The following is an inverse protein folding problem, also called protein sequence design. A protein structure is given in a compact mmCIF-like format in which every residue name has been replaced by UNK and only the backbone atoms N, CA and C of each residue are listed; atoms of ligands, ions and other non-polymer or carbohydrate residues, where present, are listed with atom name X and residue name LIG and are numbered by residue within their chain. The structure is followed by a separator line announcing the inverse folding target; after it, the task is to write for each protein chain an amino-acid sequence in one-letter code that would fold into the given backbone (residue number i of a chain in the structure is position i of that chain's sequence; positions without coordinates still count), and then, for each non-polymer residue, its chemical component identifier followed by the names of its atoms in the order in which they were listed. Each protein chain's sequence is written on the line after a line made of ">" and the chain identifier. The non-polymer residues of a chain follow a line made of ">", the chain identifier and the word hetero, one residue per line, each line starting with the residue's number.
data_IF_341528428051
#
_entry.id   IF_341528428051
#
_cell.length_a   1.000
_cell.length_b   1.000
_cell.length_c   1.000
_cell.angle_alpha   90.00
_cell.angle_beta   90.00
_cell.angle_gamma   90.00
#
_symmetry.space_group_name_H-M   'P 1'
#
loop_
_entity.id
_entity.type
_entity.pdbx_description
1 polymer ?
#
# COMPACT_ATOMS: atom_id res chain seq x y z
N UNK A 1 -7.11 -10.25 20.55
CA UNK A 1 -6.74 -9.04 21.21
C UNK A 1 -5.92 -8.40 19.94
N UNK A 2 -6.44 -8.01 19.36
CA UNK A 2 -6.58 -7.17 17.85
C UNK A 2 -5.15 -6.57 17.70
N UNK A 3 -3.97 -6.79 17.30
CA UNK A 3 -2.98 -6.24 16.54
C UNK A 3 -2.67 -4.90 16.34
N UNK A 4 -1.51 -3.83 17.09
CA UNK A 4 -0.99 -2.88 17.21
C UNK A 4 -0.54 -2.28 15.58
N UNK A 5 -1.38 -2.65 14.41
CA UNK A 5 -0.91 -2.33 12.98
C UNK A 5 -1.14 -0.70 12.58
N UNK A 6 -3.04 -0.95 12.88
CA UNK A 6 -3.21 0.41 12.40
C UNK A 6 -2.65 1.75 13.37
N UNK A 7 -1.99 1.37 14.38
CA UNK A 7 -1.39 2.77 15.11
C UNK A 7 -0.82 2.85 14.60
N UNK A 8 0.57 2.14 14.33
CA UNK A 8 1.87 2.18 13.86
C UNK A 8 1.41 2.85 12.14
N UNK A 9 0.20 2.93 11.24
CA UNK A 9 0.31 3.30 9.94
C UNK A 9 -0.18 4.47 10.11
N UNK A 10 -1.13 4.87 10.91
CA UNK A 10 -2.04 6.26 11.82
C UNK A 10 -0.68 7.03 12.48
N UNK A 11 0.13 7.01 12.67
CA UNK A 11 1.41 7.38 13.03
C UNK A 11 1.99 7.38 12.23
N UNK A 12 2.25 7.12 11.19
CA UNK A 12 3.04 7.34 10.06
C UNK A 12 2.24 8.12 9.34
N UNK A 13 1.74 8.02 8.76
CA UNK A 13 0.59 9.42 8.35
C UNK A 13 1.06 10.90 9.08
N UNK A 14 0.47 10.50 10.63
CA UNK A 14 0.41 11.88 10.93
C UNK A 14 1.89 12.43 10.74
N UNK A 15 3.07 11.70 10.91
CA UNK A 15 4.44 12.12 10.54
C UNK A 15 4.56 12.36 9.44
N UNK A 16 4.12 12.19 8.04
CA UNK A 16 4.49 12.31 6.84
C UNK A 16 3.70 13.40 6.65
N UNK A 17 2.22 13.73 7.19
CA UNK A 17 1.10 14.59 6.87
C UNK A 17 2.37 16.08 7.09
N UNK A 18 3.21 16.05 8.25
CA UNK A 18 3.81 17.40 8.68
C UNK A 18 5.23 17.73 8.05
N UNK A 19 5.37 16.74 7.35
CA UNK A 19 5.85 17.13 5.80
C UNK A 19 5.30 17.26 4.73
N UNK A 20 3.75 17.45 4.76
CA UNK A 20 2.61 18.24 3.56
C UNK A 20 3.42 19.12 2.20
N UNK A 21 4.15 20.21 2.93
CA UNK A 21 5.12 20.75 2.02
C UNK A 21 5.67 20.25 0.26
N UNK A 22 5.95 18.79 0.76
CA UNK A 22 6.70 17.91 0.21
C UNK A 22 5.97 17.73 -1.36
N UNK A 23 6.42 17.42 -2.30
CA UNK A 23 5.64 16.81 -3.63
C UNK A 23 5.18 14.90 -2.79
N UNK A 24 4.05 14.44 -3.57
CA UNK A 24 4.12 12.85 -3.42
C UNK A 24 5.30 12.22 -3.01
N UNK A 25 5.82 12.24 -4.40
CA UNK A 25 6.96 11.42 -4.81
C UNK A 25 8.00 11.32 -3.72
N UNK A 26 8.57 12.60 -3.36
CA UNK A 26 9.18 13.02 -2.42
C UNK A 26 9.33 12.21 -1.42
N UNK A 27 7.83 12.40 -0.81
CA UNK A 27 7.18 11.83 0.79
C UNK A 27 7.34 10.05 0.58
N UNK A 28 6.77 9.89 -0.65
CA UNK A 28 6.47 8.27 -0.76
C UNK A 28 7.89 7.64 -1.03
N UNK A 29 8.99 8.58 -1.19
CA UNK A 29 10.09 7.95 -1.14
C UNK A 29 11.26 8.02 0.28
N UNK A 30 10.37 9.15 0.94
CA UNK A 30 11.26 8.90 2.57
C UNK A 30 10.11 7.42 2.92
N UNK A 31 8.76 7.45 2.90
CA UNK A 31 7.98 6.46 3.34
C UNK A 31 8.71 5.06 2.94
N UNK A 32 8.65 4.77 1.57
CA UNK A 32 9.34 3.58 1.09
C UNK A 32 10.87 3.23 1.38
N UNK A 33 11.69 4.00 1.66
CA UNK A 33 13.06 3.93 2.28
C UNK A 33 12.72 3.37 3.39
N UNK A 34 12.33 4.28 4.28
CA UNK A 34 11.64 3.76 6.36
C UNK A 34 11.43 2.44 6.10
N UNK A 35 10.60 2.06 5.14
CA UNK A 35 9.78 0.24 5.03
C UNK A 35 11.15 -0.24 4.63
N UNK A 36 11.94 -0.03 3.63
CA UNK A 36 12.89 -1.21 2.90
C UNK A 36 14.44 -1.22 4.15
N UNK A 37 14.94 0.08 5.00
CA UNK A 37 15.38 0.11 6.16
C UNK A 37 14.80 -1.39 7.04
N UNK A 38 13.52 -0.82 7.44
CA UNK A 38 13.13 -1.72 8.20
C UNK A 38 13.00 -2.73 8.33
N UNK A 39 12.95 -3.24 6.78
CA UNK A 39 13.19 -4.69 6.30
C UNK A 39 13.99 -5.42 6.75
N UNK A 40 15.41 -4.71 5.97
CA UNK A 40 16.51 -5.17 6.20
C UNK A 40 17.17 -5.18 7.83
N UNK A 41 16.39 -4.45 8.19
CA UNK A 41 17.17 -4.61 9.82
C UNK A 41 16.13 -5.70 10.59
N UNK A 42 15.31 -5.98 10.02
CA UNK A 42 14.49 -7.35 10.96
C UNK A 42 14.88 -8.58 10.43
N UNK A 43 15.74 -8.40 8.91
CA UNK A 43 16.32 -9.51 8.69
C UNK A 43 17.99 -9.90 8.84
N UNK A 44 18.53 -8.82 9.61
CA UNK A 44 19.41 -8.77 10.05
C UNK A 44 20.92 -8.57 8.90
N UNK A 45 19.86 -8.29 7.38
CA UNK A 45 20.87 -8.37 6.37
C UNK A 45 21.96 -6.81 6.29
N UNK A 46 22.81 -7.26 6.22
CA UNK A 46 24.29 -6.36 6.13
C UNK A 46 24.92 -6.19 4.57
N UNK A 47 25.88 -4.98 4.39
CA UNK A 47 26.84 -4.87 2.99
C UNK A 47 26.04 -4.56 2.03
N UNK A 48 26.30 -5.08 1.06
CA UNK A 48 25.86 -4.34 -0.46
C UNK A 48 24.39 -3.96 -0.82
N UNK A 49 23.32 -4.54 0.03
CA UNK A 49 22.17 -4.29 0.10
C UNK A 49 21.50 -3.04 0.72
N UNK A 50 22.73 -2.72 2.05
CA UNK A 50 22.52 -1.28 2.98
C UNK A 50 22.94 -0.25 1.91
N UNK A 51 24.17 -0.51 1.04
CA UNK A 51 24.70 0.11 0.25
C UNK A 51 23.77 0.98 -0.70
N UNK A 52 22.88 0.01 -1.63
CA UNK A 52 21.45 0.22 -2.52
C UNK A 52 20.88 1.22 -1.62
N UNK A 53 20.24 0.85 -0.27
CA UNK A 53 19.30 1.59 0.03
C UNK A 53 20.06 2.96 0.60
N UNK A 54 21.68 3.45 0.91
CA UNK A 54 22.00 4.67 0.81
C UNK A 54 21.68 4.93 -0.09
N UNK A 55 22.03 5.04 -1.53
CA UNK A 55 21.81 5.38 -2.40
C UNK A 55 20.65 5.66 -2.98
N UNK A 56 19.07 5.24 -2.41
CA UNK A 56 17.97 5.49 -2.85
C UNK A 56 17.81 6.65 -1.73
N UNK A 57 18.50 6.44 -0.57
CA UNK A 57 18.26 7.99 0.50
C UNK A 57 18.77 8.82 -0.17
N UNK A 58 19.99 8.87 -0.84
CA UNK A 58 20.65 9.55 -1.60
C UNK A 58 19.77 10.74 -2.43
N UNK A 59 18.82 10.08 -3.31
CA UNK A 59 17.79 10.75 -3.88
C UNK A 59 16.84 11.77 -3.31
N UNK A 60 16.58 11.45 -1.52
CA UNK A 60 15.50 12.40 -0.73
C UNK A 60 16.45 13.73 -0.95
N UNK A 61 16.18 14.84 -0.82
CA UNK A 61 16.62 15.86 -0.93
C UNK A 61 17.20 15.90 0.94
N UNK A 62 18.40 16.64 1.10
CA UNK A 62 19.13 16.44 1.98
C UNK A 62 18.35 17.27 3.40
N UNK A 63 17.37 17.64 3.41
CA UNK A 63 16.78 18.15 4.71
C UNK A 63 16.44 17.11 5.45
N UNK A 64 15.84 16.00 4.64
CA UNK A 64 14.69 15.08 5.04
C UNK A 64 15.00 13.50 5.05
N UNK A 65 16.32 13.48 4.27
CA UNK A 65 17.53 12.33 4.51
C UNK A 65 16.66 11.82 6.20
N UNK A 66 17.14 12.37 6.86
CA UNK A 66 16.85 12.12 8.41
C UNK A 66 15.75 11.26 9.02
N UNK A 67 14.69 11.73 8.04
CA UNK A 67 13.38 10.56 8.42
C UNK A 67 13.16 9.40 8.10
N UNK A 68 14.19 9.31 7.06
CA UNK A 68 14.37 7.64 6.75
C UNK A 68 14.87 6.72 7.93
N UNK A 69 15.66 7.27 9.02
CA UNK A 69 16.18 6.60 10.21
C UNK A 69 15.39 7.31 11.35
N UNK A 70 14.92 8.12 11.11
CA UNK A 70 13.77 8.25 12.94
C UNK A 70 12.47 7.84 12.80
N UNK A 71 11.29 8.54 13.30
CA UNK A 71 10.19 8.28 14.10
C UNK A 71 9.80 7.29 12.53
N UNK A 72 9.59 7.70 11.47
CA UNK A 72 9.35 7.03 10.32
C UNK A 72 9.31 5.23 10.61
N UNK A 73 10.46 5.40 10.57
CA UNK A 73 11.55 4.02 10.62
C UNK A 73 11.50 3.58 11.72
N UNK A 74 11.26 3.58 12.95
CA UNK A 74 10.23 3.08 13.90
C UNK A 74 9.33 3.04 14.16
N UNK A 75 8.23 3.40 13.58
CA UNK A 75 6.98 3.00 13.10
C UNK A 75 7.16 1.96 12.01
N UNK A 76 7.77 2.14 10.76
CA UNK A 76 7.59 0.67 9.51
C UNK A 76 8.57 -0.23 10.52
N UNK A 77 9.48 -0.26 11.45
CA UNK A 77 10.40 -1.89 11.97
C UNK A 77 9.06 -2.01 12.78
N UNK A 78 8.10 -1.39 13.82
CA UNK A 78 7.16 -1.92 14.59
C UNK A 78 5.87 -2.45 13.91
N UNK A 79 5.30 -1.96 12.53
CA UNK A 79 4.88 -2.61 12.14
C UNK A 79 5.17 -3.78 11.20
N UNK A 80 6.22 -3.93 10.90
CA UNK A 80 6.93 -5.69 10.02
C UNK A 80 7.04 -6.86 11.13
N UNK A 81 7.53 -5.81 11.60
CA UNK A 81 7.77 -7.31 13.08
C UNK A 81 6.28 -7.34 13.82
N UNK A 82 5.72 -6.59 14.16
CA UNK A 82 4.17 -7.45 14.09
C UNK A 82 3.32 -8.21 13.25
N UNK A 83 3.71 -7.74 11.77
CA UNK A 83 3.34 -8.06 11.01
C UNK A 83 3.94 -9.37 10.77
N UNK A 84 4.97 -9.69 10.65
CA UNK A 84 5.84 -11.17 10.63
C UNK A 84 5.28 -12.06 11.89
N UNK A 85 5.41 -11.15 13.03
CA UNK A 85 4.96 -12.16 14.13
C UNK A 85 3.07 -12.14 13.50
N UNK A 86 2.55 -12.15 13.44
CA UNK A 86 0.87 -12.25 12.59
C UNK A 86 1.06 -13.23 12.21
N UNK A 87 2.05 -13.23 10.93
CA UNK A 87 2.04 -14.41 9.82
C UNK A 87 2.83 -15.96 10.20
N UNK A 88 3.59 -15.25 11.28
CA UNK A 88 3.90 -16.63 11.96
C UNK A 88 3.10 -17.35 12.95
N UNK A 89 1.70 -16.86 13.45
CA UNK A 89 0.85 -17.10 14.46
C UNK A 89 -0.30 -17.51 13.42
N UNK A 90 -0.13 -18.84 13.47
CA UNK A 90 -1.25 -19.89 12.68
C UNK A 90 -2.25 -19.94 13.67
N UNK A 91 -2.70 -19.33 14.82
CA UNK A 91 -4.12 -19.33 15.38
C UNK A 91 -4.51 -17.75 15.74
N UNK A 92 -3.35 -16.82 15.31
CA UNK A 92 -4.24 -15.33 14.52
C UNK A 92 -3.88 -14.83 13.15
N UNK A 93 -3.40 -15.65 12.19
CA UNK A 93 -3.38 -15.47 11.30
C UNK A 93 -4.70 -16.62 10.52
N UNK A 94 -5.74 -16.00 11.20
CA UNK A 94 -7.03 -16.65 10.68
C UNK A 94 -7.07 -16.97 8.93
N UNK A 95 -6.53 -17.78 8.51
CA UNK A 95 -7.23 -17.87 7.21
C UNK A 95 -8.54 -17.59 7.29
N UNK A 96 -8.71 -16.60 7.18
CA UNK A 96 -10.52 -15.75 7.08
C UNK A 96 -11.19 -16.13 5.59
N UNK A 97 -11.45 -17.67 5.74
CA UNK A 97 -11.45 -18.42 4.07
C UNK A 97 -11.56 -17.66 3.15
N UNK A 98 -10.42 -17.88 2.79
CA UNK A 98 -10.12 -17.66 1.67
C UNK A 98 -10.63 -16.11 1.01
N UNK A 99 -9.95 -15.08 1.37
CA UNK A 99 -10.45 -13.59 0.53
C UNK A 99 -11.56 -13.29 0.24
N UNK A 100 -12.73 -13.91 1.41
CA UNK A 100 -14.36 -14.34 1.17
C UNK A 100 -14.47 -12.71 0.78
N UNK A 101 -15.09 -12.75 -0.58
CA UNK A 101 -15.61 -11.31 -1.19
C UNK A 101 -16.71 -10.30 -0.19
N UNK A 102 -17.87 -11.02 0.15
CA UNK A 102 -18.70 -10.77 0.67
C UNK A 102 -18.50 -10.64 2.48
N UNK A 103 -17.30 -11.23 2.97
CA UNK A 103 -16.85 -11.02 3.84
C UNK A 103 -16.47 -9.03 4.24
N UNK A 104 -15.31 -9.40 2.81
CA UNK A 104 -15.34 -8.07 2.80
C UNK A 104 -15.93 -6.69 2.43
N UNK A 105 -16.61 -7.08 1.76
CA UNK A 105 -17.96 -6.14 1.79
C UNK A 105 -18.62 -5.59 3.01
N UNK A 106 -18.88 -6.78 3.49
CA UNK A 106 -20.21 -6.42 4.45
C UNK A 106 -18.86 -6.10 5.91
N UNK A 107 -17.85 -6.54 5.43
CA UNK A 107 -17.14 -5.20 6.61
C UNK A 107 -16.91 -3.93 6.17
N UNK A 108 -16.10 -3.91 4.88
CA UNK A 108 -16.29 -2.27 4.54
C UNK A 108 -17.84 -1.58 4.50
N UNK A 109 -18.83 -2.48 4.29
CA UNK A 109 -20.25 -1.38 4.69
C UNK A 109 -20.33 -1.30 6.20
N UNK A 110 -20.13 -1.85 7.33
CA UNK A 110 -20.14 -2.02 8.62
C UNK A 110 -19.33 -0.87 8.76
N UNK A 111 -18.11 -0.10 8.42
CA UNK A 111 -17.06 0.34 8.70
C UNK A 111 -17.02 1.70 8.34
N UNK A 112 -17.08 1.96 6.89
CA UNK A 112 -16.92 3.20 6.47
C UNK A 112 -18.45 3.65 5.58
N UNK A 113 -19.13 2.97 6.11
CA UNK A 113 -20.33 2.53 5.43
C UNK A 113 -20.62 3.85 3.98
N UNK A 114 -21.67 4.30 3.82
CA UNK A 114 -22.11 5.71 2.14
C UNK A 114 -20.33 6.18 1.88
N UNK A 115 -20.06 5.81 0.56
CA UNK A 115 -18.42 6.60 0.32
C UNK A 115 -18.94 7.18 -0.89
N UNK A 116 -18.88 8.26 -1.54
CA UNK A 116 -19.15 9.26 -2.71
C UNK A 116 -18.25 8.17 -4.03
N UNK A 117 -17.36 7.92 -3.59
CA UNK A 117 -16.29 7.52 -4.84
C UNK A 117 -15.41 6.37 -4.21
N UNK A 118 -14.58 5.32 -5.31
CA UNK A 118 -14.17 3.99 -4.97
C UNK A 118 -13.20 3.94 -5.75
N UNK A 119 -11.60 4.38 -5.20
CA UNK A 119 -10.59 3.65 -6.54
C UNK A 119 -10.00 2.27 -5.74
N UNK A 120 -9.87 1.21 -6.87
CA UNK A 120 -9.10 -0.01 -6.50
C UNK A 120 -7.68 0.30 -7.47
N UNK A 121 -6.89 0.13 -6.63
CA UNK A 121 -5.44 -0.08 -7.10
C UNK A 121 -5.01 -1.67 -7.19
N UNK A 122 -4.00 -1.91 -8.47
CA UNK A 122 -3.65 -2.73 -9.20
C UNK A 122 -2.51 -3.19 -8.72
N UNK A 123 -2.26 -3.56 -7.14
CA UNK A 123 -0.86 -3.93 -7.03
C UNK A 123 0.02 -2.95 -5.96
N UNK A 124 -1.05 -1.81 -5.34
CA UNK A 124 -0.64 -1.05 -4.49
C UNK A 124 0.01 -1.33 -3.05
N UNK A 125 0.98 -0.80 -2.26
CA UNK A 125 1.43 -1.56 -1.48
C UNK A 125 1.42 -0.58 0.05
N UNK A 126 1.71 -0.80 1.35
CA UNK A 126 1.03 0.18 2.87
C UNK A 126 1.93 1.79 1.84
N UNK A 127 3.24 1.64 1.49
CA UNK A 127 4.05 2.91 1.14
C UNK A 127 3.06 3.88 0.22
N UNK A 128 2.06 3.46 -0.78
CA UNK A 128 1.38 4.05 -1.48
C UNK A 128 -0.04 5.04 -0.45
N UNK A 129 -0.16 3.69 0.12
CA UNK A 129 -1.20 4.33 1.09
C UNK A 129 -1.44 5.50 1.72
N UNK A 130 0.03 5.34 2.73
CA UNK A 130 0.45 6.43 3.67
C UNK A 130 1.13 7.25 2.83
N UNK A 131 1.42 7.35 1.73
CA UNK A 131 1.75 8.71 1.22
C UNK A 131 0.54 9.63 0.42
N UNK A 132 -0.24 9.23 0.38
CA UNK A 132 -1.47 9.35 -0.60
C UNK A 132 -2.48 9.99 0.73
N UNK A 133 -2.95 8.99 1.90
CA UNK A 133 -3.10 9.41 3.19
C UNK A 133 -2.99 10.48 3.69
N UNK A 134 -1.25 10.86 3.94
CA UNK A 134 -0.65 11.68 4.37
C UNK A 134 -0.84 12.51 3.75
N UNK A 135 -1.05 12.70 2.34
CA UNK A 135 -0.82 14.04 1.53
C UNK A 135 -2.22 14.73 1.76
N UNK A 136 -3.62 14.05 1.87
CA UNK A 136 -4.56 14.23 2.26
C UNK A 136 -4.75 15.08 3.70
N UNK A 137 -4.06 14.21 4.85
CA UNK A 137 -4.15 14.93 6.18
C UNK A 137 -3.73 16.59 5.87
N UNK A 138 -2.38 16.69 5.23
CA UNK A 138 -1.99 17.25 4.86
C UNK A 138 -2.88 18.29 4.36
N UNK A 139 -3.63 18.57 3.87
CA UNK A 139 -4.17 19.53 3.03
C UNK A 139 -5.75 19.61 3.74
N UNK A 140 -5.47 19.26 5.29
CA UNK A 140 -6.57 19.01 6.01
C UNK A 140 -8.08 18.68 5.85
N UNK A 141 -7.72 17.19 4.93
CA UNK A 141 -8.79 16.36 4.82
C UNK A 141 -9.10 15.11 6.11
N UNK A 142 -10.04 14.76 6.41
CA UNK A 142 -10.06 13.38 7.31
C UNK A 142 -9.46 12.29 6.90
N UNK A 143 -8.40 11.82 7.62
CA UNK A 143 -8.00 10.66 6.36
C UNK A 143 -8.41 9.34 7.74
N UNK A 144 -8.61 8.09 7.58
CA UNK A 144 -8.31 6.86 7.97
C UNK A 144 -7.88 5.86 7.44
N UNK A 145 -6.92 4.96 8.08
CA UNK A 145 -6.45 3.59 7.58
C UNK A 145 -7.37 2.60 7.88
N UNK A 146 -7.92 1.81 7.61
CA UNK A 146 -9.02 0.34 8.37
C UNK A 146 -8.22 -0.48 8.42
N UNK A 147 -8.14 -1.33 9.83
CA UNK A 147 -6.95 -2.40 10.37
C UNK A 147 -6.89 -3.27 9.53
N UNK A 148 -7.33 -4.01 8.61
CA UNK A 148 -7.88 -5.23 7.77
C UNK A 148 -6.74 -5.25 6.62
N UNK A 149 -5.93 -6.37 6.66
CA UNK A 149 -5.41 -6.90 5.96
C UNK A 149 -6.01 -8.28 5.57
N UNK A 150 -5.99 -8.12 4.17
CA UNK A 150 -6.63 -9.71 3.66
C UNK A 150 -5.19 -10.51 3.03
N UNK A 151 -4.73 -11.33 3.42
CA UNK A 151 -3.72 -12.12 2.79
C UNK A 151 -4.32 -13.23 2.06
N UNK A 152 -3.70 -12.78 1.05
CA UNK A 152 -4.07 -14.59 -0.09
C UNK A 152 -2.97 -15.21 -0.14
N UNK A 153 -3.87 -16.73 0.19
CA UNK A 153 -2.31 -17.78 0.19
C UNK A 153 -1.69 -17.47 -0.80
N UNK A 154 -0.55 -18.18 -0.30
CA UNK A 154 0.14 -18.14 -1.82
C UNK A 154 0.09 -19.22 -3.16
N UNK A 155 0.16 -18.41 -4.22
CA UNK A 155 -0.29 -19.39 -5.39
C UNK A 155 -1.77 -19.51 -5.90
N UNK A 156 -2.42 -18.54 -5.66
CA UNK A 156 -4.16 -18.64 -5.35
C UNK A 156 -4.31 -16.95 -5.49
N UNK A 157 -3.58 -16.27 -5.96
CA UNK A 157 -3.97 -15.32 -7.04
C UNK A 157 -5.68 -15.09 -7.84
N UNK A 158 -6.09 -16.07 -7.97
CA UNK A 158 -6.97 -17.02 -9.45
C UNK A 158 -8.30 -17.09 -7.83
N UNK A 159 -8.33 -17.27 -6.96
CA UNK A 159 -9.60 -17.13 -5.87
C UNK A 159 -10.42 -15.78 -5.78
N UNK A 160 -9.76 -14.55 -5.80
CA UNK A 160 -10.41 -13.84 -5.84
C UNK A 160 -11.46 -13.75 -7.72
N UNK A 161 -10.72 -13.99 -8.24
CA UNK A 161 -10.85 -13.79 -9.71
C UNK A 161 -12.12 -14.75 -9.55
N UNK A 162 -12.22 -16.09 -8.85
CA UNK A 162 -12.83 -17.37 -9.07
C UNK A 162 -14.22 -17.19 -8.57
N UNK A 163 -14.56 -16.50 -7.43
CA UNK A 163 -15.44 -16.14 -7.26
C UNK A 163 -16.45 -15.09 -7.58
N UNK A 164 -16.37 -14.56 -8.35
CA UNK A 164 -16.83 -13.51 -9.08
C UNK A 164 -17.10 -14.85 -10.81
N UNK A 165 -18.32 -14.82 -10.67
CA UNK A 165 -18.90 -15.87 -11.79
C UNK A 165 -18.44 -15.92 -13.12
N UNK A 166 -17.25 -16.29 -13.66
CA UNK A 166 -17.06 -16.80 -15.07
C UNK A 166 -17.26 -15.60 -16.30
N UNK A 167 -16.04 -14.46 -15.96
CA UNK A 167 -16.18 -13.68 -17.24
C UNK A 167 -14.35 -13.88 -17.50
N UNK A 168 -13.76 -13.05 -18.22
CA UNK A 168 -12.55 -12.92 -18.71
C UNK A 168 -11.05 -12.48 -17.81
N UNK A 169 -10.55 -12.56 -17.40
CA UNK A 169 -9.45 -12.39 -16.42
C UNK A 169 -8.93 -10.75 -16.49
N UNK A 170 -9.31 -10.55 -17.68
CA UNK A 170 -8.50 -8.81 -17.61
C UNK A 170 -9.96 -7.73 -16.75
N UNK A 171 -10.81 -8.25 -16.38
CA UNK A 171 -12.40 -7.60 -16.10
C UNK A 171 -12.49 -7.58 -14.37
N UNK A 172 -12.43 -8.57 -13.90
CA UNK A 172 -12.43 -9.16 -12.11
C UNK A 172 -12.10 -7.83 -11.25
N UNK A 173 -10.83 -7.08 -11.72
CA UNK A 173 -10.76 -5.65 -10.50
C UNK A 173 -12.11 -4.73 -10.67
N UNK A 174 -12.11 -4.57 -12.12
CA UNK A 174 -13.30 -3.85 -12.42
C UNK A 174 -14.50 -4.18 -12.07
N UNK A 175 -14.78 -5.59 -11.99
CA UNK A 175 -16.03 -6.31 -11.30
C UNK A 175 -15.44 -5.58 -9.54
N UNK A 176 -14.77 -5.89 -9.01
CA UNK A 176 -14.71 -5.90 -7.91
C UNK A 176 -14.80 -3.95 -7.60
N UNK A 177 -14.26 -3.46 -7.99
CA UNK A 177 -14.84 -2.10 -8.14
C UNK A 177 -16.32 -1.43 -8.01
N UNK A 178 -16.63 -2.21 -9.20
CA UNK A 178 -18.48 -2.11 -9.50
C UNK A 178 -19.17 -2.54 -8.08
N UNK A 179 -18.48 -3.76 -7.75
CA UNK A 179 -19.45 -4.23 -6.29
C UNK A 179 -19.34 -3.24 -5.63
N UNK A 180 -18.03 -3.10 -5.15
CA UNK A 180 -18.46 -2.00 -4.06
C UNK A 180 -18.56 -0.48 -4.13
N UNK A 181 -18.45 -0.17 -5.29
CA UNK A 181 -19.89 0.93 -5.77
C UNK A 181 -21.15 0.89 -5.59
N UNK A 182 -21.92 -0.28 -5.63
CA UNK A 182 -23.00 -0.84 -5.81
C UNK A 182 -23.25 -0.84 -4.26
N UNK A 183 -22.24 -1.36 -3.33
CA UNK A 183 -22.49 -1.69 -1.75
C UNK A 183 -22.58 -0.78 -0.97
N UNK A 184 -21.47 0.06 -1.58
CA UNK A 184 -21.09 1.27 -0.96
C UNK A 184 -22.23 2.33 -1.12
N UNK A 185 -22.93 2.40 -2.01
CA UNK A 185 -23.77 3.31 -2.95
C UNK A 185 -22.84 4.11 -2.88
N UNK A 186 -22.00 4.11 -4.10
CA UNK A 186 -20.90 5.46 -4.81
C UNK A 186 -21.81 5.90 -5.83
N UNK A 187 -21.07 6.84 -6.08
CA UNK A 187 -21.73 7.39 -7.40
C UNK A 187 -20.70 7.05 -8.53
N UNK A 188 -19.17 7.02 -8.17
CA UNK A 188 -18.36 6.34 -9.55
C UNK A 188 -17.37 5.43 -8.28
N UNK A 189 -16.76 4.49 -9.59
CA UNK A 189 -15.42 3.33 -9.48
C UNK A 189 -14.58 3.21 -10.10
N UNK A 190 -13.50 3.38 -9.96
CA UNK A 190 -12.39 3.33 -11.11
C UNK A 190 -11.36 2.29 -10.66
N UNK A 191 -10.29 1.88 -11.70
CA UNK A 191 -9.82 0.60 -11.45
C UNK A 191 -8.59 1.26 -11.87
N UNK A 192 -7.57 1.41 -11.19
CA UNK A 192 -5.86 1.57 -11.51
C UNK A 192 -4.90 0.97 -11.77
N UNK A 193 -4.60 0.65 -13.01
CA UNK A 193 -3.46 -0.32 -13.23
C UNK A 193 -1.95 0.26 -12.89
N UNK A 194 -1.73 1.56 -12.90
CA UNK A 194 -0.37 1.82 -13.25
C UNK A 194 0.85 1.54 -12.37
N UNK A 195 0.63 0.96 -10.78
CA UNK A 195 1.78 0.34 -10.05
C UNK A 195 2.13 -1.17 -10.78
N UNK A 196 0.83 -1.85 -11.08
CA UNK A 196 0.64 -3.39 -11.56
C UNK A 196 1.62 -3.10 -12.94
N UNK A 197 1.16 -2.49 -13.87
CA UNK A 197 1.69 -2.08 -15.16
C UNK A 197 3.54 -1.91 -15.01
N UNK A 198 4.25 -0.77 -14.38
CA UNK A 198 5.16 -0.78 -13.70
C UNK A 198 6.05 -1.95 -13.04
N UNK A 199 5.72 -2.63 -12.37
CA UNK A 199 5.69 -3.55 -11.55
C UNK A 199 6.66 -4.36 -12.66
N UNK A 200 5.51 -4.49 -13.71
CA UNK A 200 6.38 -5.59 -14.73
C UNK A 200 6.70 -5.34 -15.61
N UNK A 201 6.65 -3.82 -16.02
CA UNK A 201 7.81 -3.51 -17.09
C UNK A 201 9.38 -3.03 -16.05
N UNK A 202 9.41 -1.99 -15.16
CA UNK A 202 10.33 -1.49 -14.58
C UNK A 202 10.72 -2.43 -13.10
N UNK A 203 10.03 -3.29 -12.43
CA UNK A 203 10.51 -3.65 -11.44
C UNK A 203 11.95 -4.53 -11.17
N UNK A 204 13.15 -4.68 -12.44
CA UNK A 204 13.73 -5.06 -12.24
C UNK A 204 14.81 -4.29 -11.50
N UNK A 205 14.73 -3.10 -11.27
CA UNK A 205 15.60 -2.17 -10.05
C UNK A 205 14.80 -1.64 -9.05
N UNK A 206 14.70 -1.47 -8.09
CA UNK A 206 14.11 -0.60 -7.15
C UNK A 206 14.73 1.23 -8.06
N UNK A 207 15.44 1.40 -8.50
CA UNK A 207 15.43 3.08 -8.62
C UNK A 207 14.49 3.10 -10.29
N UNK A 208 14.94 1.98 -10.98
CA UNK A 208 13.32 2.17 -12.05
C UNK A 208 12.41 2.29 -11.55
N UNK A 209 11.53 0.99 -10.82
CA UNK A 209 10.11 1.31 -10.41
C UNK A 209 10.15 2.50 -9.49
N UNK A 210 10.89 3.32 -8.43
CA UNK A 210 10.46 4.82 -8.37
C UNK A 210 10.57 5.38 -8.87
N UNK A 211 11.57 5.42 -9.80
CA UNK A 211 11.54 6.79 -10.52
C UNK A 211 10.65 6.94 -11.85
N UNK A 212 10.05 5.75 -12.28
CA UNK A 212 8.29 5.60 -13.04
C UNK A 212 7.16 5.49 -12.30
N UNK A 213 6.80 4.97 -11.17
CA UNK A 213 5.48 4.95 -10.32
C UNK A 213 4.86 6.82 -10.12
N UNK A 214 6.05 7.50 -10.46
CA UNK A 214 5.08 8.86 -10.11
C UNK A 214 4.11 9.30 -9.43
N UNK A 215 4.09 9.13 -7.82
CA UNK A 215 3.21 8.72 -6.91
C UNK A 215 2.39 10.24 -7.07
N UNK A 216 2.52 11.30 -7.39
CA UNK A 216 2.07 12.80 -7.82
C UNK A 216 0.80 12.26 -8.74
N UNK A 217 1.17 11.39 -9.90
CA UNK A 217 0.00 11.80 -10.55
C UNK A 217 -1.29 10.81 -10.41
N UNK A 218 -0.75 9.67 -9.86
CA UNK A 218 -2.31 8.97 -8.81
C UNK A 218 -2.60 9.81 -8.03
N UNK A 219 -2.27 10.48 -7.08
CA UNK A 219 -2.51 11.33 -6.00
C UNK A 219 -3.64 12.59 -6.63
N UNK A 220 -2.96 12.84 -7.99
CA UNK A 220 -3.91 13.92 -8.86
C UNK A 220 -4.91 13.61 -9.12
N UNK A 221 -5.12 12.45 -9.76
CA UNK A 221 -6.22 11.45 -10.21
C UNK A 221 -6.90 11.34 -9.22
N UNK A 222 -6.83 10.89 -8.00
CA UNK A 222 -7.68 10.95 -6.77
C UNK A 222 -8.17 11.91 -6.35
N UNK A 223 -7.55 12.54 -6.08
CA UNK A 223 -7.48 14.41 -5.64
C UNK A 223 -8.89 15.01 -6.30
N UNK A 224 -8.37 15.04 -7.80
CA UNK A 224 -9.75 15.54 -8.45
C UNK A 224 -11.09 15.35 -7.81
N UNK A 225 -11.55 14.08 -7.42
CA UNK A 225 -12.25 13.33 -6.72
C UNK A 225 -12.57 13.79 -5.94
N UNK A 226 -12.05 13.69 -4.81
CA UNK A 226 -11.84 13.93 -3.19
C UNK A 226 -12.07 15.30 -3.07
N UNK A 227 -12.13 16.43 -3.59
CA UNK A 227 -11.90 17.35 -3.08
C UNK A 227 -13.64 17.70 -2.06
N UNK A 228 -14.66 17.28 -2.54
CA UNK A 228 -16.02 17.51 -1.71
C UNK A 228 -16.52 16.24 -1.52
N UNK A 229 -15.85 14.86 -1.85
CA UNK A 229 -15.70 13.95 -1.86
C UNK A 229 -15.78 12.41 -0.50
N UNK A 230 -16.48 12.16 -0.13
CA UNK A 230 -15.80 11.08 0.60
C UNK A 230 -15.52 9.82 -0.36
N UNK A 231 -13.90 9.36 -0.19
CA UNK A 231 -13.46 8.53 -1.11
C UNK A 231 -12.56 7.17 -0.47
N UNK A 232 -12.82 6.15 -0.69
CA UNK A 232 -12.42 4.80 -0.18
C UNK A 232 -10.97 4.62 -1.51
N UNK A 233 -10.01 4.20 -0.98
CA UNK A 233 -9.13 3.74 -1.38
C UNK A 233 -8.59 2.43 -1.28
N UNK A 234 -8.80 1.50 -1.83
CA UNK A 234 -8.32 0.03 -1.21
C UNK A 234 -7.54 -0.70 -2.95
N UNK A 235 -6.54 -1.53 -2.51
CA UNK A 235 -6.17 -2.62 -3.46
C UNK A 235 -6.31 -3.88 -3.34
N UNK A 236 -6.29 -4.90 -4.65
CA UNK A 236 -6.33 -6.53 -4.77
C UNK A 236 -5.22 -7.03 -3.78
N UNK A 237 -4.14 -6.45 -4.45
CA UNK A 237 -2.67 -7.07 -3.49
C UNK A 237 -1.63 -5.84 -3.26
N UNK A 238 -0.79 -6.10 -2.96
CA UNK A 238 0.92 -5.17 -2.91
C UNK A 238 1.74 -5.97 -3.88
N UNK A 239 2.63 -5.22 -4.06
CA UNK A 239 3.82 -5.91 -4.69
C UNK A 239 4.92 -6.29 -3.32
N UNK A 240 5.70 -6.78 -3.86
CA UNK A 240 6.76 -7.49 -2.55
C UNK A 240 7.92 -6.55 -3.47
N UNK A 241 8.78 -6.66 -2.20
CA UNK A 241 10.64 -5.98 -2.33
C UNK A 241 11.51 -7.57 -2.39
N UNK A 242 12.01 -8.17 -3.17
CA UNK A 242 13.02 -9.23 -2.96
C UNK A 242 14.43 -8.44 -2.92
N UNK A 243 15.19 -9.09 -2.43
CA UNK A 243 16.35 -9.36 -2.60
C UNK A 243 17.14 -11.22 -2.63
N UNK A 244 18.56 -10.70 -3.91
CA UNK A 244 18.78 -11.29 -4.16
C UNK A 244 20.53 -11.22 -4.69
N UNK A 245 21.03 -12.00 -5.38
CA UNK A 245 22.74 -11.57 -5.31
C UNK A 245 22.95 -10.64 -6.54
N UNK A 246 21.78 -9.95 -7.13
CA UNK A 246 21.57 -9.28 -8.37
C UNK A 246 21.56 -7.52 -7.76
N UNK A 247 20.69 -7.66 -6.53
CA UNK A 247 20.15 -6.52 -5.82
C UNK A 247 18.33 -6.65 -4.79
N UNK A 248 18.19 -5.62 -5.45
CA UNK A 248 16.39 -5.71 -4.66
C UNK A 248 15.73 -5.74 -6.38
N UNK A 249 15.03 -6.07 -6.09
CA UNK A 249 14.13 -6.04 -7.74
C UNK A 249 12.25 -5.92 -6.65
N UNK A 250 11.64 -5.15 -8.16
CA UNK A 250 10.00 -5.27 -7.10
C UNK A 250 9.70 -6.05 -8.28
N UNK A 251 8.78 -6.83 -7.44
CA UNK A 251 7.64 -7.76 -8.32
C UNK A 251 6.14 -8.19 -7.37
N UNK A 252 5.18 -9.05 -8.15
CA UNK A 252 3.68 -9.37 -7.56
C UNK A 252 3.67 -10.76 -7.94
N UNK A 253 3.12 -11.39 -6.99
CA UNK A 253 2.19 -13.00 -7.30
C UNK A 253 3.58 -14.06 -6.91
N UNK A 254 4.13 -13.76 -5.87
CA UNK A 254 4.75 -15.05 -5.70
C UNK A 254 4.09 -15.75 -4.14
#
# INVERSE_FOLDING_TARGET
>A
MMTNFTKDLENMVKIASALGRLTVDTLHRIIFSSFLRAGLSVRGVRGRWEEEVKDLIRTIPAPYRAQVSGELYLNALSFIKAFNSFLEDNRQAVIIREANLQHIVQLLESRVGKVDGVFVFDCASVPEFIAIASKFSALGRNTTILEEVFVNPVGVTRFLTGQLEALDRGTYLAHYARLLKERLRAGFSTKISTIDLITHRQGFTLRDFLDSLKPSELFEEIRRFAEQKSVLITSDHGYDVIMDEHGFYVTHGY
#
